data_IF_744599995774
#
_entry.id   IF_744599995774
#
_cell.length_a   1.000
_cell.length_b   1.000
_cell.length_c   1.000
_cell.angle_alpha   90.00
_cell.angle_beta   90.00
_cell.angle_gamma   90.00
#
_symmetry.space_group_name_H-M   'P 1'
#
loop_
_entity.id
_entity.type
_entity.pdbx_description
1 polymer ?
#
# COMPACT_ATOMS: atom_id res chain seq x y z
N UNK A 1 -32.12 43.44 -30.34
CA UNK A 1 -31.39 43.04 -29.91
C UNK A 1 -31.02 43.20 -28.36
N UNK A 2 -31.94 43.15 -27.66
CA UNK A 2 -32.25 43.39 -26.07
C UNK A 2 -31.90 42.36 -25.10
N UNK A 3 -32.27 41.12 -25.40
CA UNK A 3 -32.37 39.87 -24.97
C UNK A 3 -30.69 39.65 -24.32
N UNK A 4 -29.98 39.81 -24.96
CA UNK A 4 -28.35 39.29 -23.91
C UNK A 4 -28.19 40.09 -23.07
N UNK A 5 -28.23 41.35 -22.88
CA UNK A 5 -28.01 42.48 -21.53
C UNK A 5 -29.09 42.32 -20.91
N UNK A 6 -30.15 41.59 -21.16
CA UNK A 6 -30.60 41.02 -19.78
C UNK A 6 -30.27 40.38 -18.81
N UNK A 7 -29.93 39.33 -19.33
CA UNK A 7 -28.83 37.85 -19.02
C UNK A 7 -28.15 37.92 -18.37
N UNK A 8 -26.80 38.79 -19.13
CA UNK A 8 -25.78 39.38 -18.56
C UNK A 8 -25.95 39.79 -17.26
N UNK A 9 -26.70 41.11 -17.02
CA UNK A 9 -26.97 41.66 -15.66
C UNK A 9 -27.18 40.66 -14.90
N UNK A 10 -28.56 39.51 -14.84
CA UNK A 10 -29.22 39.00 -14.08
C UNK A 10 -28.22 37.88 -13.59
N UNK A 11 -27.12 37.15 -14.41
CA UNK A 11 -26.24 36.38 -14.30
C UNK A 11 -25.02 37.06 -13.26
N UNK A 12 -24.58 38.56 -13.77
CA UNK A 12 -23.50 38.72 -13.00
C UNK A 12 -24.72 39.00 -11.30
N UNK A 13 -25.68 39.64 -11.17
CA UNK A 13 -26.18 39.64 -10.01
C UNK A 13 -26.40 38.60 -9.56
N UNK A 14 -26.37 36.90 -9.45
CA UNK A 14 -26.59 36.01 -9.23
C UNK A 14 -25.21 35.75 -8.63
N UNK A 15 -24.15 35.83 -9.53
CA UNK A 15 -22.91 35.02 -9.05
C UNK A 15 -22.27 36.46 -7.89
N UNK A 16 -22.89 37.47 -7.65
CA UNK A 16 -22.31 38.32 -6.84
C UNK A 16 -23.18 38.28 -5.71
N UNK A 17 -24.44 37.72 -5.44
CA UNK A 17 -25.41 37.44 -4.46
C UNK A 17 -24.66 35.96 -3.89
N UNK A 18 -24.65 34.94 -4.67
CA UNK A 18 -23.90 33.59 -4.40
C UNK A 18 -21.99 33.77 -3.59
N UNK A 19 -21.51 34.42 -4.10
CA UNK A 19 -20.37 35.06 -3.72
C UNK A 19 -20.16 35.80 -2.41
N UNK A 20 -21.06 36.35 -2.29
CA UNK A 20 -21.52 37.13 -0.85
C UNK A 20 -22.06 36.33 0.60
N UNK A 21 -23.17 35.13 -0.41
CA UNK A 21 -23.57 34.58 0.67
C UNK A 21 -23.10 32.94 1.12
N UNK A 22 -22.35 32.89 0.09
CA UNK A 22 -21.30 31.71 0.46
C UNK A 22 -20.47 31.76 1.59
N UNK A 23 -20.21 30.63 2.39
CA UNK A 23 -18.69 30.14 3.42
C UNK A 23 -17.76 30.33 3.12
N UNK A 24 -17.52 29.84 1.65
CA UNK A 24 -16.37 29.78 0.57
C UNK A 24 -15.72 31.41 0.89
N UNK A 25 -14.60 31.84 1.82
CA UNK A 25 -13.89 32.16 2.54
C UNK A 25 -13.25 32.93 1.37
N UNK A 26 -12.91 32.16 0.22
CA UNK A 26 -12.43 32.69 -1.37
C UNK A 26 -12.88 33.06 -1.97
N UNK A 27 -14.08 32.97 -2.56
CA UNK A 27 -14.95 33.36 -3.38
C UNK A 27 -15.50 35.32 -3.08
N UNK A 28 -15.57 35.32 -1.89
CA UNK A 28 -15.91 36.74 -1.35
C UNK A 28 -14.71 37.65 -1.57
N UNK A 29 -13.64 37.42 -1.72
CA UNK A 29 -12.61 38.02 -1.84
C UNK A 29 -12.08 38.28 -3.47
N UNK A 30 -12.44 37.12 -4.33
CA UNK A 30 -12.73 37.28 -5.84
C UNK A 30 -13.46 38.49 -6.27
N UNK A 31 -14.67 38.48 -5.79
CA UNK A 31 -15.91 39.43 -5.83
C UNK A 31 -16.05 40.50 -5.70
N UNK A 32 -15.04 40.93 -4.52
CA UNK A 32 -15.48 42.63 -3.62
C UNK A 32 -14.22 43.08 -4.43
N UNK A 33 -13.07 42.55 -5.09
CA UNK A 33 -11.73 43.51 -5.05
C UNK A 33 -12.07 44.08 -6.60
N UNK A 34 -11.86 45.49 -6.09
CA UNK A 34 -12.07 46.27 -7.37
C UNK A 34 -10.73 46.19 -8.26
N UNK A 35 -9.55 46.28 -7.84
CA UNK A 35 -8.60 45.84 -9.04
C UNK A 35 -8.54 44.62 -9.31
N UNK A 36 -8.58 45.12 -11.08
CA UNK A 36 -7.94 43.35 -11.88
C UNK A 36 -7.15 42.54 -11.91
N UNK A 37 -5.65 43.36 -10.97
CA UNK A 37 -4.64 42.41 -10.11
C UNK A 37 -4.99 41.55 -9.10
N UNK A 38 -5.51 42.45 -8.45
CA UNK A 38 -6.06 41.55 -7.14
C UNK A 38 -6.77 40.82 -7.24
N UNK A 39 -7.72 40.54 -7.96
CA UNK A 39 -8.79 39.83 -8.90
C UNK A 39 -8.09 38.33 -9.53
N UNK A 40 -7.48 38.54 -10.21
CA UNK A 40 -6.54 37.84 -10.85
C UNK A 40 -5.39 36.88 -9.82
N UNK A 41 -4.95 37.50 -8.92
CA UNK A 41 -4.30 36.81 -8.04
C UNK A 41 -5.18 36.03 -6.92
N UNK A 42 -6.08 36.31 -6.51
CA UNK A 42 -7.93 36.03 -5.81
C UNK A 42 -8.19 34.66 -6.47
N UNK A 43 -7.95 35.13 -7.64
CA UNK A 43 -8.74 33.91 -8.61
C UNK A 43 -7.67 32.82 -9.02
N UNK A 44 -6.80 32.90 -9.19
CA UNK A 44 -5.59 31.66 -9.06
C UNK A 44 -5.41 31.15 -8.25
N UNK A 45 -5.50 31.87 -6.75
CA UNK A 45 -5.54 31.22 -5.86
C UNK A 45 -6.99 30.51 -5.22
N UNK A 46 -8.09 30.51 -5.43
CA UNK A 46 -9.02 30.12 -5.64
C UNK A 46 -9.22 28.74 -6.02
N UNK A 47 -8.48 29.47 -7.49
CA UNK A 47 -8.42 27.81 -8.31
C UNK A 47 -7.74 26.79 -7.58
N UNK A 48 -6.39 27.19 -7.41
CA UNK A 48 -5.53 26.19 -7.04
C UNK A 48 -5.67 25.39 -5.61
N UNK A 49 -6.79 26.02 -5.12
CA UNK A 49 -7.61 25.65 -3.47
C UNK A 49 -8.33 24.61 -3.60
N UNK A 50 -9.25 25.04 -4.60
CA UNK A 50 -9.93 24.17 -5.27
C UNK A 50 -9.70 22.48 -6.00
N UNK A 51 -8.59 22.66 -6.92
CA UNK A 51 -8.09 22.17 -7.14
C UNK A 51 -7.27 21.15 -6.23
N UNK A 52 -6.39 21.75 -5.64
CA UNK A 52 -5.88 20.35 -4.42
C UNK A 52 -6.92 20.00 -3.39
N UNK A 53 -8.10 20.16 -3.14
CA UNK A 53 -9.06 19.51 -2.58
C UNK A 53 -9.72 19.02 -3.43
N UNK A 54 -9.51 19.03 -4.86
CA UNK A 54 -10.40 17.96 -5.26
C UNK A 54 -9.49 16.49 -5.38
N UNK A 55 -8.23 16.92 -5.45
CA UNK A 55 -7.26 16.22 -5.25
C UNK A 55 -7.44 15.35 -4.60
N UNK A 56 -6.98 16.04 -3.22
CA UNK A 56 -7.19 15.10 -2.25
C UNK A 56 -8.46 14.47 -1.70
N UNK A 57 -9.31 14.62 -2.00
CA UNK A 57 -11.02 13.99 -2.12
C UNK A 57 -10.81 13.05 -2.59
N UNK A 58 -10.19 12.85 -4.41
CA UNK A 58 -9.91 11.43 -5.17
C UNK A 58 -9.10 10.31 -4.36
N UNK A 59 -8.17 11.04 -3.59
CA UNK A 59 -7.06 10.36 -3.31
C UNK A 59 -7.82 9.53 -1.75
N UNK A 60 -8.46 10.08 -1.15
CA UNK A 60 -8.98 9.86 0.30
C UNK A 60 -9.97 8.81 -0.26
N UNK A 61 -11.19 9.09 -1.26
CA UNK A 61 -11.71 7.99 -2.10
C UNK A 61 -11.33 6.61 -2.51
N UNK A 62 -9.59 7.00 -3.32
CA UNK A 62 -8.97 5.74 -3.81
C UNK A 62 -8.76 4.96 -2.05
N UNK A 63 -7.69 5.68 -1.06
CA UNK A 63 -7.33 4.87 0.07
C UNK A 63 -8.70 4.06 0.54
N UNK A 64 -9.76 5.12 0.63
CA UNK A 64 -10.70 4.12 1.22
C UNK A 64 -11.34 2.67 0.71
N UNK A 65 -11.45 2.82 -0.55
CA UNK A 65 -11.51 2.14 -1.08
C UNK A 65 -10.58 0.87 -1.65
N UNK A 66 -9.12 1.16 -1.18
CA UNK A 66 -8.52 -0.12 -1.07
C UNK A 66 -8.34 -0.51 0.07
N UNK A 67 -9.05 -0.87 0.99
CA UNK A 67 -9.59 -2.01 2.04
C UNK A 67 -8.43 -1.92 2.94
N UNK A 68 -7.89 -1.11 3.68
CA UNK A 68 -6.59 -0.99 4.23
C UNK A 68 -6.59 -1.28 5.56
N UNK A 69 -5.95 -2.62 5.92
CA UNK A 69 -6.26 -3.17 7.17
C UNK A 69 -5.11 -3.39 8.26
N UNK A 70 -5.83 -2.01 9.22
CA UNK A 70 -4.54 -1.81 10.28
C UNK A 70 -4.55 -2.63 11.43
N UNK A 71 -3.10 -3.41 11.50
CA UNK A 71 -3.61 -4.34 12.70
C UNK A 71 -3.00 -3.48 14.38
N UNK A 72 -3.41 -3.86 14.85
CA UNK A 72 -2.75 -3.04 16.12
C UNK A 72 -2.73 -4.14 17.12
N UNK A 73 -1.43 -4.48 17.40
CA UNK A 73 -0.89 -5.44 18.44
C UNK A 73 -0.80 -5.07 19.95
N UNK A 74 -1.32 -5.59 20.82
CA UNK A 74 -1.42 -5.06 22.51
C UNK A 74 -1.32 -6.47 22.99
N UNK A 75 -0.19 -6.12 24.03
CA UNK A 75 0.36 -6.94 25.07
C UNK A 75 -0.95 -7.29 26.20
N UNK A 76 -1.27 -8.15 26.07
CA UNK A 76 -2.44 -8.71 27.43
C UNK A 76 -1.84 -9.81 28.01
N UNK A 77 -1.56 -9.17 29.54
CA UNK A 77 -0.91 -10.18 30.48
C UNK A 77 -2.57 -10.83 30.78
N UNK A 78 -2.30 -12.26 30.65
CA UNK A 78 -3.63 -12.98 31.32
C UNK A 78 -2.77 -13.43 32.77
N UNK A 79 -3.54 -13.88 33.49
CA UNK A 79 -3.19 -14.50 34.84
C UNK A 79 -3.61 -15.84 34.59
N UNK A 80 -4.55 -16.31 33.86
CA UNK A 80 -4.72 -17.83 33.13
C UNK A 80 -4.75 -18.08 31.90
N UNK A 81 -3.66 -18.44 31.56
CA UNK A 81 -3.54 -18.89 29.98
C UNK A 81 -3.61 -20.26 29.46
N UNK A 82 -4.10 -20.70 28.37
CA UNK A 82 -4.20 -22.51 28.57
C UNK A 82 -3.43 -22.76 27.44
N UNK A 83 -2.18 -24.14 28.62
CA UNK A 83 -1.61 -24.84 28.13
C UNK A 83 -1.41 -25.46 26.69
N UNK A 84 -0.57 -24.50 25.88
CA UNK A 84 -0.68 -24.91 24.39
C UNK A 84 -0.29 -26.35 23.90
N UNK A 85 -0.81 -27.21 22.85
CA UNK A 85 -0.18 -28.53 22.63
C UNK A 85 0.53 -28.44 22.24
N UNK A 86 1.32 -29.17 23.13
CA UNK A 86 3.21 -29.83 23.46
C UNK A 86 2.98 -31.12 22.10
N UNK A 87 3.33 -30.82 20.45
CA UNK A 87 4.33 -31.86 19.86
C UNK A 87 5.52 -31.99 19.87
N UNK A 88 5.83 -33.06 20.39
CA UNK A 88 7.33 -33.64 20.33
C UNK A 88 7.69 -34.41 19.01
N UNK A 89 8.31 -34.15 18.53
CA UNK A 89 8.81 -35.48 16.99
C UNK A 89 10.29 -35.54 17.38
N UNK A 90 10.26 -36.91 16.82
CA UNK A 90 11.86 -37.69 16.68
C UNK A 90 12.52 -36.85 15.51
N UNK A 91 13.41 -36.03 15.50
CA UNK A 91 14.21 -35.81 14.73
C UNK A 91 14.39 -37.19 13.66
N UNK A 92 14.64 -38.01 13.82
CA UNK A 92 14.90 -38.90 13.09
C UNK A 92 13.22 -39.67 12.32
N UNK A 93 13.62 -39.57 10.84
CA UNK A 93 12.40 -39.60 9.88
C UNK A 93 11.73 -41.00 10.03
N UNK A 94 13.14 -41.83 10.37
CA UNK A 94 12.90 -43.28 10.40
C UNK A 94 13.71 -44.21 10.86
N UNK A 95 12.56 -45.17 11.55
CA UNK A 95 13.82 -46.20 12.87
C UNK A 95 14.08 -46.95 11.75
N UNK A 96 15.33 -47.71 11.95
CA UNK A 96 16.60 -48.53 11.21
C UNK A 96 15.75 -49.46 10.98
N UNK A 97 14.93 -50.31 12.19
CA UNK A 97 14.26 -51.40 12.04
C UNK A 97 12.91 -51.37 11.66
N UNK A 98 12.47 -50.58 10.28
CA UNK A 98 11.24 -50.26 9.83
C UNK A 98 11.69 -49.95 8.71
N UNK A 99 13.14 -49.87 8.13
CA UNK A 99 13.63 -49.85 6.36
C UNK A 99 13.72 -51.24 6.30
N UNK A 100 13.55 -51.63 5.28
CA UNK A 100 13.64 -53.01 4.40
C UNK A 100 15.15 -52.95 4.05
N UNK A 101 15.72 -54.20 4.78
CA UNK A 101 17.40 -54.09 4.39
C UNK A 101 17.95 -54.00 2.66
N UNK A 102 16.97 -54.28 1.64
CA UNK A 102 16.82 -53.91 0.56
C UNK A 102 17.18 -52.32 0.19
N UNK A 103 16.56 -51.65 1.14
CA UNK A 103 16.31 -50.14 0.78
C UNK A 103 17.89 -49.33 1.91
N UNK A 104 18.11 -49.56 2.99
CA UNK A 104 19.34 -49.36 3.66
C UNK A 104 20.80 -49.86 2.75
N UNK A 105 20.48 -50.64 2.39
CA UNK A 105 21.90 -51.32 1.26
C UNK A 105 21.76 -50.60 0.02
N UNK A 106 20.93 -49.78 -0.63
CA UNK A 106 20.23 -49.08 -1.97
C UNK A 106 20.84 -47.90 -1.21
N UNK A 107 20.42 -46.89 -0.08
CA UNK A 107 20.52 -45.52 0.31
C UNK A 107 22.37 -45.68 0.56
N UNK A 108 22.98 -47.02 0.91
CA UNK A 108 24.33 -47.03 1.82
C UNK A 108 25.15 -47.05 0.09
N UNK A 109 25.06 -47.43 -0.39
CA UNK A 109 25.47 -47.65 -1.81
C UNK A 109 25.39 -46.08 -2.69
N UNK A 110 24.13 -45.42 -2.71
CA UNK A 110 24.13 -44.11 -3.24
C UNK A 110 24.92 -43.22 -2.54
N UNK A 111 25.42 -43.25 -1.22
CA UNK A 111 26.17 -42.20 -0.37
C UNK A 111 27.62 -42.64 -0.81
N UNK A 112 27.92 -44.03 -1.16
CA UNK A 112 29.17 -44.05 -1.02
C UNK A 112 29.81 -44.00 -2.84
N UNK A 113 28.81 -43.84 -3.13
CA UNK A 113 28.70 -43.52 -5.25
C UNK A 113 29.19 -42.10 -5.21
N UNK A 114 28.26 -41.23 -4.08
CA UNK A 114 27.85 -40.22 -4.49
C UNK A 114 29.43 -39.18 -3.64
N UNK A 115 30.26 -40.10 -2.46
CA UNK A 115 31.16 -39.78 -1.81
C UNK A 115 32.32 -40.19 -2.76
N UNK A 116 32.61 -40.97 -3.25
CA UNK A 116 33.27 -41.50 -4.45
C UNK A 116 33.67 -40.35 -5.75
N UNK A 117 32.34 -39.91 -6.29
CA UNK A 117 32.31 -39.12 -7.02
C UNK A 117 32.81 -37.67 -6.91
N UNK A 118 32.24 -37.15 -5.40
CA UNK A 118 32.78 -35.98 -4.98
C UNK A 118 34.42 -35.90 -5.03
N UNK A 119 35.10 -37.24 -4.35
CA UNK A 119 36.23 -37.40 -4.22
C UNK A 119 37.33 -37.28 -5.72
N UNK A 120 36.40 -37.71 -6.08
CA UNK A 120 37.33 -38.32 -8.06
C UNK A 120 36.80 -36.69 -8.14
N UNK A 121 35.84 -35.85 -8.45
CA UNK A 121 35.74 -34.41 -9.08
C UNK A 121 36.86 -33.49 -8.12
N UNK A 122 36.84 -33.88 -6.85
CA UNK A 122 37.55 -32.76 -6.29
C UNK A 122 39.24 -33.05 -6.59
N UNK A 123 39.76 -34.49 -6.71
CA UNK A 123 40.96 -34.49 -7.02
C UNK A 123 41.50 -34.35 -8.82
N UNK A 124 40.49 -34.28 -9.43
CA UNK A 124 40.97 -34.16 -11.14
C UNK A 124 40.37 -32.59 -11.03
N UNK A 125 39.65 -31.62 -10.57
CA UNK A 125 39.71 -30.22 -9.84
C UNK A 125 41.16 -29.62 -9.52
N UNK A 126 41.83 -30.99 -8.84
CA UNK A 126 43.16 -30.35 -8.42
C UNK A 126 44.41 -30.52 -8.90
N UNK A 127 43.89 -31.56 -10.17
CA UNK A 127 45.24 -32.13 -10.99
C UNK A 127 45.30 -31.32 -12.37
N UNK A 128 44.26 -30.32 -12.33
CA UNK A 128 44.06 -29.46 -13.46
C UNK A 128 44.56 -28.52 -13.23
N UNK A 129 44.94 -27.46 -12.34
CA UNK A 129 45.46 -26.47 -11.77
C UNK A 129 47.04 -27.26 -11.59
#
# INVERSE_FOLDING_TARGET
MAGDESETQSLKKLYRDFGGSTTMHGINRVLTTTSKWKRLVWSVLFLFGVGFAAYQFVTTITDFYSYPVTTVVTLKHEVYAEFPGITICNLNRKRKSMISPELLEATSGFVEVTSVFVKVSLILSVSVY
#
